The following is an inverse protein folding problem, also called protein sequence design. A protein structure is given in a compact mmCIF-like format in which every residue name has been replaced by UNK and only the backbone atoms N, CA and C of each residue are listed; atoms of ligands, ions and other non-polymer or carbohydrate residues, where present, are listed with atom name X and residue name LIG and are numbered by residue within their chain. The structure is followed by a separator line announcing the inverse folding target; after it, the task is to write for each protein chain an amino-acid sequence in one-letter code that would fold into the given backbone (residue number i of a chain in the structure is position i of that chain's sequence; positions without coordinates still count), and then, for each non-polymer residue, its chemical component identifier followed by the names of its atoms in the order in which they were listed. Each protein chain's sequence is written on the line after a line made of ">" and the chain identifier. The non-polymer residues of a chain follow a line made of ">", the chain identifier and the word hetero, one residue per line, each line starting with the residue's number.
data_IF_025587395160
#
_entry.id   IF_025587395160
#
_cell.length_a   1.000
_cell.length_b   1.000
_cell.length_c   1.000
_cell.angle_alpha   90.00
_cell.angle_beta   90.00
_cell.angle_gamma   90.00
#
_symmetry.space_group_name_H-M   'P 1'
#
loop_
_entity.id
_entity.type
_entity.pdbx_description
1 polymer ?
#
# COMPACT_ATOMS: atom_id res chain seq x y z
N UNK A 1 23.71 -18.92 -11.15
CA UNK A 1 23.30 -18.85 -10.16
C UNK A 1 22.27 -17.46 -9.64
N UNK A 2 21.27 -18.05 -8.99
CA UNK A 2 20.43 -16.93 -9.00
C UNK A 2 21.18 -16.33 -6.91
N UNK A 3 21.17 -15.07 -6.79
CA UNK A 3 21.53 -14.76 -5.46
C UNK A 3 20.23 -14.40 -4.81
N UNK A 4 20.60 -14.71 -3.42
CA UNK A 4 19.32 -13.97 -2.71
C UNK A 4 18.97 -12.57 -2.91
N UNK A 5 17.46 -12.53 -2.78
CA UNK A 5 17.31 -10.59 -3.01
C UNK A 5 17.48 -10.00 -2.09
N UNK A 6 18.14 -9.61 -2.09
CA UNK A 6 18.72 -7.96 -0.99
C UNK A 6 17.60 -7.40 -0.48
N UNK A 7 17.46 -6.73 0.90
CA UNK A 7 16.94 -5.88 1.39
C UNK A 7 16.04 -4.98 0.28
N UNK A 8 17.00 -4.09 -0.13
CA UNK A 8 16.78 -3.06 -1.13
C UNK A 8 16.32 -3.46 -2.65
N UNK A 9 15.80 -4.69 -2.63
CA UNK A 9 15.64 -5.06 -3.83
C UNK A 9 13.84 -4.76 -3.72
N UNK A 10 13.23 -4.81 -2.66
CA UNK A 10 12.13 -4.36 -2.32
C UNK A 10 11.73 -2.93 -3.13
N UNK A 11 12.51 -2.19 -2.47
CA UNK A 11 12.32 -1.07 -3.76
C UNK A 11 12.74 -1.19 -5.45
N UNK A 12 13.74 -1.97 -5.66
CA UNK A 12 14.26 -1.89 -7.10
C UNK A 12 12.76 -2.80 -7.59
N UNK A 13 12.07 -3.93 -7.00
CA UNK A 13 11.37 -4.64 -7.49
C UNK A 13 9.74 -3.18 -7.60
N UNK A 14 9.68 -2.03 -7.09
CA UNK A 14 8.54 -1.65 -7.28
C UNK A 14 9.30 -1.01 -8.48
N UNK A 15 10.46 -0.07 -8.26
CA UNK A 15 10.72 0.45 -9.09
C UNK A 15 10.33 0.20 -11.10
N UNK A 16 11.21 -0.69 -11.12
CA UNK A 16 10.80 -1.93 -12.35
C UNK A 16 9.19 -2.24 -12.51
N UNK A 17 8.63 -2.39 -11.58
CA UNK A 17 6.91 -2.64 -11.59
C UNK A 17 6.63 -1.14 -12.62
N UNK A 18 7.25 0.13 -11.93
CA UNK A 18 6.28 1.44 -11.91
C UNK A 18 6.78 1.54 -14.00
N UNK A 19 7.99 1.52 -14.09
CA UNK A 19 8.48 1.46 -15.42
C UNK A 19 7.79 0.15 -16.44
N UNK A 20 7.56 -0.79 -16.00
CA UNK A 20 7.09 -1.90 -16.88
C UNK A 20 5.46 -1.53 -17.19
N UNK A 21 4.83 -0.95 -16.73
CA UNK A 21 3.12 -0.38 -16.91
C UNK A 21 3.15 0.28 -18.06
N UNK A 22 4.40 1.58 -18.17
CA UNK A 22 4.15 2.47 -19.59
C UNK A 22 2.55 2.92 -19.79
N UNK A 23 1.92 3.38 -18.79
CA UNK A 23 0.71 3.58 -18.77
C UNK A 23 0.33 4.41 -17.85
N UNK A 24 -0.94 5.30 -17.86
CA UNK A 24 -1.39 5.91 -16.77
C UNK A 24 -1.17 5.20 -15.50
N UNK A 25 -1.36 4.12 -15.42
CA UNK A 25 -0.94 3.50 -13.84
C UNK A 25 0.39 3.56 -13.30
N UNK A 26 1.50 3.59 -14.37
CA UNK A 26 2.89 4.02 -14.12
C UNK A 26 2.81 5.25 -12.94
N UNK A 27 2.40 6.20 -13.59
CA UNK A 27 2.37 7.56 -12.53
C UNK A 27 1.59 7.74 -11.40
N UNK A 28 0.27 6.75 -11.79
CA UNK A 28 -0.19 6.74 -10.27
C UNK A 28 0.12 5.93 -9.33
N UNK A 29 0.58 5.09 -9.69
CA UNK A 29 1.25 3.96 -8.73
C UNK A 29 2.67 4.83 -7.78
N UNK A 30 3.33 5.47 -9.09
CA UNK A 30 4.66 6.33 -8.42
C UNK A 30 4.15 7.43 -7.27
N UNK A 31 2.70 7.75 -7.51
CA UNK A 31 2.57 9.04 -7.09
C UNK A 31 1.64 8.82 -5.73
N UNK A 32 1.12 7.08 -6.01
CA UNK A 32 0.85 6.41 -4.20
C UNK A 32 2.45 6.53 -3.35
N UNK A 33 2.83 6.26 -4.10
CA UNK A 33 4.38 5.59 -3.23
C UNK A 33 5.06 6.96 -2.86
N UNK A 34 4.85 8.28 -3.42
CA UNK A 34 5.96 9.22 -3.16
C UNK A 34 4.82 9.52 -1.98
N UNK A 35 3.61 9.74 -2.28
CA UNK A 35 2.52 10.16 -0.81
C UNK A 35 2.39 9.10 0.31
N UNK A 36 2.92 7.74 0.55
CA UNK A 36 3.05 7.31 1.01
C UNK A 36 4.11 7.57 1.80
N UNK A 37 5.08 8.20 1.50
CA UNK A 37 6.49 8.29 2.26
C UNK A 37 6.40 9.85 2.88
N UNK A 38 5.70 10.15 1.81
CA UNK A 38 5.59 11.98 2.56
C UNK A 38 4.68 12.00 3.80
N UNK A 39 3.78 10.60 3.74
CA UNK A 39 3.35 10.37 5.28
C UNK A 39 3.86 10.25 6.43
N UNK A 40 4.51 9.33 5.97
CA UNK A 40 5.49 8.60 6.53
C UNK A 40 6.66 8.11 6.60
N UNK A 41 8.04 8.98 6.34
CA UNK A 41 9.47 8.72 6.27
C UNK A 41 10.12 7.26 7.05
N UNK A 42 9.24 7.02 8.06
CA UNK A 42 9.61 5.40 8.22
C UNK A 42 9.02 4.37 7.75
N UNK A 43 8.34 4.18 7.10
CA UNK A 43 7.93 3.07 6.21
C UNK A 43 8.41 2.37 5.36
N UNK A 44 8.38 1.45 5.34
CA UNK A 44 9.00 -0.28 4.53
C UNK A 44 8.60 -0.19 3.87
N UNK A 45 9.71 -0.40 2.05
CA UNK A 45 9.08 -0.86 1.06
C UNK A 45 9.55 -2.62 1.60
N UNK A 46 8.39 -3.23 0.72
CA UNK A 46 8.65 -4.81 1.06
C UNK A 46 7.68 -5.11 -0.19
N UNK A 47 8.10 -6.55 -0.55
CA UNK A 47 7.52 -7.30 -1.67
C UNK A 47 7.39 -8.87 -1.16
N UNK A 48 6.07 -8.67 -0.99
CA UNK A 48 5.21 -10.08 -0.58
C UNK A 48 4.60 -11.06 -1.54
N UNK A 49 4.64 -12.36 -1.30
CA UNK A 49 3.53 -13.20 -2.00
C UNK A 49 3.85 -13.72 -3.26
N UNK A 50 5.44 -13.58 -3.26
CA UNK A 50 6.34 -13.83 -4.82
C UNK A 50 6.21 -15.49 -4.58
N UNK A 51 5.90 -15.86 -5.98
CA UNK A 51 5.72 -17.32 -6.17
C UNK A 51 6.19 -17.80 -7.58
N UNK A 52 6.16 -18.92 -8.19
CA UNK A 52 6.69 -19.45 -9.30
C UNK A 52 5.74 -18.43 -10.30
N UNK A 53 4.44 -18.14 -10.11
CA UNK A 53 3.62 -18.02 -11.10
C UNK A 53 3.29 -16.07 -10.93
N UNK A 54 3.67 -15.98 -10.23
CA UNK A 54 3.94 -13.98 -9.80
C UNK A 54 4.95 -13.73 -8.83
N UNK A 55 5.42 -12.47 -9.55
CA UNK A 55 6.66 -11.89 -8.78
C UNK A 55 6.66 -11.21 -7.92
N UNK A 56 4.93 -11.25 -6.96
CA UNK A 56 4.73 -10.39 -5.67
C UNK A 56 4.06 -9.42 -5.68
N UNK A 57 3.73 -8.35 -4.80
CA UNK A 57 3.10 -7.47 -4.64
C UNK A 57 4.17 -5.93 -3.61
N UNK A 58 4.01 -4.87 -4.38
CA UNK A 58 4.42 -3.90 -3.57
C UNK A 58 3.62 -3.63 -1.90
N UNK A 59 4.29 -3.76 -1.13
CA UNK A 59 3.95 -3.61 0.14
C UNK A 59 4.73 -2.52 1.06
N UNK A 60 3.62 -2.06 1.73
CA UNK A 60 4.26 -1.02 2.92
C UNK A 60 4.21 -1.01 4.05
N UNK A 61 5.15 -0.93 4.89
CA UNK A 61 5.03 -1.35 6.18
C UNK A 61 5.62 -0.89 7.28
N UNK A 62 5.17 -0.89 8.38
CA UNK A 62 5.42 0.41 9.68
C UNK A 62 4.78 -0.61 11.04
N UNK A 63 5.80 -1.40 11.52
CA UNK A 63 5.04 -2.40 13.00
C UNK A 63 3.66 -3.26 12.40
N UNK A 64 3.70 -3.68 10.81
CA UNK A 64 2.61 -4.33 10.15
C UNK A 64 2.29 -3.48 9.23
N UNK A 65 1.92 -4.23 8.36
CA UNK A 65 1.33 -4.01 6.75
C UNK A 65 0.78 -3.21 7.23
N UNK A 66 0.80 -1.62 6.63
CA UNK A 66 -0.05 -0.77 6.39
C UNK A 66 -0.82 -0.69 5.24
N UNK A 67 -0.28 -1.20 3.85
CA UNK A 67 -0.70 -1.31 2.75
C UNK A 67 -0.36 -1.86 1.82
N UNK A 68 -1.27 -2.35 0.55
CA UNK A 68 -0.22 -3.35 -0.35
C UNK A 68 -1.09 -2.41 -1.57
N UNK A 69 -0.06 -2.27 -2.68
CA UNK A 69 -0.36 -1.64 -4.21
C UNK A 69 -0.18 -3.27 -5.36
N UNK A 70 -1.51 -2.67 -5.88
CA UNK A 70 -1.95 -4.20 -6.98
C UNK A 70 -1.88 -2.67 -8.21
N UNK A 71 -1.89 -3.37 -9.23
CA UNK A 71 -2.67 -2.77 -10.81
C UNK A 71 -3.07 -3.81 -11.57
N UNK A 72 -4.54 -3.31 -12.18
CA UNK A 72 -5.23 -4.41 -13.11
C UNK A 72 -5.44 -3.19 -14.22
N UNK A 73 -5.69 -3.62 -15.18
CA UNK A 73 -5.78 -3.55 -16.13
C UNK A 73 -6.47 -1.50 -16.48
N UNK A 74 -8.04 -1.71 -15.26
CA UNK A 74 -8.12 -0.45 -15.04
C UNK A 74 -8.52 0.42 -14.38
N UNK A 75 -6.92 -0.40 -12.83
CA UNK A 75 -6.85 0.37 -11.62
C UNK A 75 -5.79 -0.35 -10.96
N UNK A 76 -5.61 1.37 -10.27
CA UNK A 76 -4.58 0.98 -9.31
C UNK A 76 -5.31 0.61 -8.12
N UNK A 77 -5.18 -0.52 -7.38
CA UNK A 77 -5.76 -0.77 -6.28
C UNK A 77 -5.04 -0.82 -4.92
N UNK A 78 -5.05 -0.23 -4.09
CA UNK A 78 -4.16 0.15 -2.57
C UNK A 78 -5.08 -0.23 -1.43
N UNK A 79 -4.65 -1.57 -1.16
CA UNK A 79 -5.47 -1.84 -0.25
C UNK A 79 -5.03 -2.01 1.18
N UNK A 80 -5.60 -1.19 2.04
CA UNK A 80 -5.34 -1.02 3.62
C UNK A 80 -5.47 -2.29 4.26
N UNK A 81 -4.92 -2.91 5.45
CA UNK A 81 -4.87 -4.32 6.06
C UNK A 81 -5.61 -4.26 7.03
N UNK A 82 -6.14 -3.32 7.36
CA UNK A 82 -6.78 -2.82 8.73
C UNK A 82 -7.60 -1.95 8.74
N UNK A 83 -8.00 -1.79 6.46
CA UNK A 83 -8.83 -0.55 6.72
C UNK A 83 -10.18 -0.42 7.06
N UNK A 84 -11.24 -1.04 7.70
CA UNK A 84 -12.01 -1.72 8.54
C UNK A 84 -11.99 -0.83 9.52
N UNK A 85 -11.22 -0.32 10.41
CA UNK A 85 -11.06 0.00 11.69
C UNK A 85 -10.38 1.20 11.45
N UNK A 86 -10.09 1.79 10.04
CA UNK A 86 -9.50 3.64 9.89
C UNK A 86 -10.77 3.87 9.94
N UNK A 87 -10.75 5.34 10.40
CA UNK A 87 -11.78 6.33 10.30
C UNK A 87 -11.15 6.97 8.65
N UNK A 88 -12.23 7.39 7.82
CA UNK A 88 -12.37 7.23 6.45
C UNK A 88 -12.93 8.82 6.41
N UNK A 89 -12.88 9.95 7.18
CA UNK A 89 -13.86 10.99 6.69
C UNK A 89 -13.95 11.68 5.22
N UNK A 90 -13.12 11.49 4.54
CA UNK A 90 -13.40 11.93 2.88
C UNK A 90 -13.75 11.09 2.43
N UNK A 91 -13.84 9.60 2.75
CA UNK A 91 -14.46 8.93 1.61
C UNK A 91 -13.98 8.25 0.82
N UNK A 92 -12.55 7.97 1.39
CA UNK A 92 -11.25 7.26 0.05
C UNK A 92 -12.02 5.77 -0.26
N UNK A 93 -12.34 4.82 0.67
CA UNK A 93 -12.43 3.70 0.45
C UNK A 93 -13.39 3.45 -0.56
N UNK A 94 -13.36 2.78 -1.43
CA UNK A 94 -14.21 2.27 -3.02
C UNK A 94 -14.67 1.01 -3.47
N UNK A 95 -13.41 0.29 -2.34
CA UNK A 95 -13.73 -1.21 -2.84
C UNK A 95 -13.81 -2.28 -1.36
N UNK A 96 -14.13 -3.19 -2.06
CA UNK A 96 -13.56 -4.40 -0.13
C UNK A 96 -14.88 -3.63 0.75
N UNK A 97 -15.63 -3.36 0.25
CA UNK A 97 -16.49 -2.55 1.15
C UNK A 97 -17.06 -3.06 2.14
N UNK A 98 -17.41 -4.68 2.05
CA UNK A 98 -17.94 -5.36 2.90
C UNK A 98 -16.95 -6.37 3.57
N UNK A 99 -15.33 -6.04 3.84
CA UNK A 99 -14.16 -7.03 3.99
C UNK A 99 -14.66 -6.58 5.39
N UNK A 100 -14.43 -7.29 6.53
CA UNK A 100 -14.28 -7.44 7.80
C UNK A 100 -12.84 -6.87 8.40
N UNK A 101 -12.05 -6.63 7.84
CA UNK A 101 -10.64 -6.25 8.04
C UNK A 101 -10.54 -5.52 7.07
N UNK A 102 -10.15 -5.24 5.81
CA UNK A 102 -9.64 -5.04 5.09
C UNK A 102 -10.58 -4.09 4.27
N UNK A 103 -9.84 -3.08 3.88
CA UNK A 103 -10.26 -1.84 2.79
C UNK A 103 -9.66 -1.27 1.73
N UNK A 104 -10.19 -1.30 0.73
CA UNK A 104 -9.40 -0.75 -0.71
C UNK A 104 -9.60 0.71 -1.48
N UNK A 105 -8.79 1.09 -2.14
CA UNK A 105 -9.39 2.57 -2.58
C UNK A 105 -8.27 1.50 -4.39
N UNK A 106 -9.67 1.78 -4.91
CA UNK A 106 -9.70 1.54 -6.59
C UNK A 106 -9.21 2.98 -7.15
N UNK A 107 -7.98 3.35 -7.55
CA UNK A 107 -7.92 4.51 -8.61
C UNK A 107 -7.61 4.30 -10.01
N UNK A 108 -8.84 4.79 -10.65
CA UNK A 108 -9.22 5.00 -12.07
C UNK A 108 -8.42 5.78 -13.19
N UNK A 109 -8.23 5.78 -14.03
CA UNK A 109 -7.45 6.73 -15.14
C UNK A 109 -8.63 8.08 -14.81
N UNK A 110 -7.21 9.00 -15.12
CA UNK A 110 -8.01 10.55 -14.76
C UNK A 110 -8.85 10.84 -13.20
N UNK A 111 -8.75 10.02 -12.59
CA UNK A 111 -9.31 10.17 -11.21
C UNK A 111 -8.29 11.08 -10.48
N UNK A 112 -8.20 12.07 -9.37
CA UNK A 112 -7.39 13.18 -9.15
C UNK A 112 -7.35 11.96 -7.58
N UNK A 113 -6.09 12.14 -7.01
CA UNK A 113 -5.75 11.45 -5.85
C UNK A 113 -6.43 12.72 -4.93
N UNK A 114 -6.63 12.72 -3.64
CA UNK A 114 -6.85 13.50 -2.80
C UNK A 114 -5.94 13.28 -1.45
N UNK A 115 -4.73 14.05 -2.05
CA UNK A 115 -3.33 13.69 -1.35
C UNK A 115 -3.38 13.83 -0.10
N UNK A 116 -3.83 15.11 0.49
CA UNK A 116 -3.66 15.27 1.95
C UNK A 116 -4.90 14.11 2.57
N UNK A 117 -5.87 13.45 2.52
CA UNK A 117 -7.02 12.58 2.74
C UNK A 117 -6.06 11.16 2.82
N UNK A 118 -5.62 10.91 1.91
CA UNK A 118 -4.47 9.93 1.62
C UNK A 118 -3.34 9.06 2.42
N UNK A 119 -2.63 10.84 3.06
CA UNK A 119 -1.38 11.17 3.55
C UNK A 119 -2.20 10.77 5.08
N UNK A 120 -3.08 11.48 5.61
CA UNK A 120 -3.95 11.49 6.83
C UNK A 120 -4.52 9.54 6.86
N UNK A 121 -4.95 9.39 5.94
CA UNK A 121 -5.54 8.08 5.82
C UNK A 121 -3.96 6.56 6.38
N UNK A 122 -3.06 6.66 5.96
CA UNK A 122 -2.13 6.32 5.96
C UNK A 122 -1.60 6.76 7.34
N UNK A 123 -1.33 7.89 7.72
CA UNK A 123 -1.20 8.26 8.99
C UNK A 123 -1.66 7.45 10.27
N UNK A 124 -3.14 7.04 10.16
CA UNK A 124 -3.83 6.47 10.60
C UNK A 124 -3.58 4.92 10.74
N UNK A 125 -3.36 4.58 9.40
CA UNK A 125 -2.86 3.05 9.50
C UNK A 125 -1.06 2.61 10.32
N UNK A 126 -0.76 3.70 10.06
CA UNK A 126 0.70 3.70 11.54
C UNK A 126 0.00 3.58 12.39
N UNK A 127 -0.69 4.98 13.31
CA UNK A 127 -0.68 4.63 14.34
C UNK A 127 -1.61 3.63 14.95
N UNK A 128 -2.90 2.91 14.12
CA UNK A 128 -3.42 1.74 14.59
C UNK A 128 -1.99 0.52 14.81
N UNK A 129 -1.25 0.26 14.16
CA UNK A 129 -0.18 -0.93 13.64
C UNK A 129 0.54 -0.28 15.39
N UNK A 130 0.92 1.12 15.84
CA UNK A 130 1.97 1.25 16.80
C UNK A 130 0.58 0.80 17.84
N UNK A 131 -0.06 1.48 18.05
CA UNK A 131 -0.71 1.31 19.40
C UNK A 131 -1.39 -0.50 19.40
N UNK A 132 -1.20 -1.24 18.85
CA UNK A 132 -1.45 -2.42 18.81
C UNK A 132 -0.25 -3.29 19.60
N UNK A 133 0.71 -2.85 18.88
CA UNK A 133 2.44 -3.28 19.42
C UNK A 133 2.46 -2.91 20.59
N UNK A 134 1.74 -1.98 20.96
CA UNK A 134 1.94 -1.23 22.89
C UNK A 134 1.13 -1.56 23.71
N UNK A 135 -0.28 -2.63 22.67
CA UNK A 135 -0.99 -3.10 24.13
C UNK A 135 0.12 -4.41 24.75
N UNK A 136 -0.72 -4.05 25.90
CA UNK A 136 0.11 -5.21 26.54
C UNK A 136 -0.47 -6.52 26.18
N UNK A 137 0.13 -8.03 26.18
CA UNK A 137 -0.35 -9.01 25.53
C UNK A 137 -1.53 -9.62 25.91
N UNK A 138 -2.87 -10.19 25.83
CA UNK A 138 -3.62 -11.24 26.66
C UNK A 138 -2.98 -11.73 27.61
N UNK A 139 -3.66 -12.45 28.32
CA UNK A 139 -3.22 -13.50 28.93
C UNK A 139 -4.21 -14.62 29.02
#
# INVERSE_FOLDING_TARGET
>A
MKKPVPVESASAFIDAKINELGDWRSKTLAKVRELIHQADPEIVEERKWAKATSPGVPVWSHDGIVCTGETYMSAVKLTFAKGAALPDPAGLFNSSLEGNVRRAIDIHEGEKINEAALKNLIRAAVALNLKAKDKPKAK
#
